data_IF_368523169630
#
_entry.id   IF_368523169630
#
_cell.length_a   1.000
_cell.length_b   1.000
_cell.length_c   1.000
_cell.angle_alpha   90.00
_cell.angle_beta   90.00
_cell.angle_gamma   90.00
#
_symmetry.space_group_name_H-M   'P 1'
#
loop_
_entity.id
_entity.type
_entity.pdbx_description
1 polymer ?
#
# COMPACT_ATOMS: atom_id res chain seq x y z
N UNK A 1 -14.02 -10.11 2.86
CA UNK A 1 -13.23 -9.26 3.45
C UNK A 1 -12.45 -8.09 3.31
N UNK A 2 -12.83 -7.06 4.15
CA UNK A 2 -12.14 -5.64 3.76
C UNK A 2 -10.62 -5.83 3.79
N UNK A 3 -9.79 -5.86 2.88
CA UNK A 3 -8.50 -5.41 2.39
C UNK A 3 -7.41 -4.76 3.74
N UNK A 4 -6.97 -5.24 4.95
CA UNK A 4 -6.31 -4.81 5.53
C UNK A 4 -5.33 -3.91 4.84
N UNK A 5 -4.67 -2.56 5.29
CA UNK A 5 -4.28 -1.49 4.90
C UNK A 5 -2.71 -2.37 4.85
N UNK A 6 -2.16 -3.11 5.91
CA UNK A 6 -1.23 -3.67 6.20
C UNK A 6 -1.01 -5.17 4.96
N UNK A 7 -1.86 -5.50 4.49
CA UNK A 7 -1.76 -6.81 4.36
C UNK A 7 -1.89 -6.67 2.99
N UNK A 8 -1.48 -5.74 1.92
CA UNK A 8 -1.00 -5.35 0.28
C UNK A 8 -0.70 -6.81 -0.56
N UNK A 9 -0.03 -7.19 0.05
CA UNK A 9 0.83 -8.48 -0.42
C UNK A 9 -0.32 -9.72 -1.04
N UNK A 10 -1.27 -9.61 -0.41
CA UNK A 10 -2.91 -10.50 -0.25
C UNK A 10 -3.51 -10.41 -1.40
N UNK A 11 -3.71 -9.14 -2.11
CA UNK A 11 -4.27 -9.02 -3.48
C UNK A 11 -3.48 -8.09 -4.29
N UNK A 12 -2.36 -7.53 -4.44
CA UNK A 12 -1.04 -7.47 -4.95
C UNK A 12 0.10 -8.43 -5.17
N UNK A 13 0.22 -9.14 -6.09
CA UNK A 13 1.29 -9.55 -6.24
C UNK A 13 2.83 -9.31 -6.70
N UNK A 14 2.74 -7.98 -7.32
CA UNK A 14 3.99 -7.45 -6.97
C UNK A 14 4.45 -6.63 -6.06
N UNK A 15 3.88 -6.86 -4.98
CA UNK A 15 4.49 -6.38 -3.37
C UNK A 15 4.95 -7.73 -2.95
N UNK A 16 6.46 -6.89 -2.70
CA UNK A 16 7.18 -8.25 -2.11
C UNK A 16 7.21 -7.74 -1.03
N UNK A 17 7.56 -6.30 -0.28
CA UNK A 17 7.30 -6.20 0.90
C UNK A 17 6.31 -5.19 1.24
N UNK A 18 5.41 -5.67 2.15
CA UNK A 18 4.08 -4.26 3.25
C UNK A 18 4.36 -4.74 4.22
N UNK A 19 4.67 -3.24 5.21
CA UNK A 19 5.60 -3.71 6.85
C UNK A 19 4.68 -2.15 7.10
N UNK A 20 3.76 -2.09 8.39
CA UNK A 20 3.72 -1.35 9.01
C UNK A 20 4.76 -0.68 9.55
N UNK A 21 5.76 0.52 9.25
CA UNK A 21 6.62 1.43 10.22
C UNK A 21 6.45 2.63 11.09
N UNK A 22 5.15 2.74 11.21
CA UNK A 22 5.21 3.57 12.44
C UNK A 22 3.62 3.62 12.55
N UNK A 23 2.81 3.58 13.84
CA UNK A 23 1.76 4.07 14.62
C UNK A 23 1.02 2.25 14.37
N UNK A 24 -0.41 2.07 14.43
CA UNK A 24 -1.02 0.65 15.17
C UNK A 24 -1.48 0.05 13.37
N UNK A 25 -1.54 -1.36 13.70
CA UNK A 25 -1.49 -1.70 12.22
C UNK A 25 -2.75 -1.49 11.69
N UNK A 26 -3.57 -1.45 10.85
CA UNK A 26 -4.43 -1.15 10.27
C UNK A 26 -5.51 0.03 10.79
N UNK A 27 -4.73 0.86 11.64
CA UNK A 27 -5.79 2.32 12.17
C UNK A 27 -5.18 3.25 11.79
N UNK A 28 -6.69 4.36 11.49
CA UNK A 28 -5.85 5.49 10.45
C UNK A 28 -4.94 6.41 11.85
N UNK A 29 -3.66 6.48 10.48
CA UNK A 29 -2.92 7.50 11.34
C UNK A 29 -1.41 6.03 11.06
N UNK A 30 -1.67 4.63 10.51
CA UNK A 30 -0.58 4.22 10.76
C UNK A 30 0.20 4.53 9.14
N UNK A 31 1.61 4.18 8.87
CA UNK A 31 2.06 4.28 7.83
C UNK A 31 2.77 2.75 7.43
N UNK A 32 2.91 2.40 6.42
CA UNK A 32 3.15 1.39 5.76
C UNK A 32 4.16 2.12 4.93
N UNK A 33 5.50 0.93 4.66
CA UNK A 33 6.45 0.92 3.69
C UNK A 33 5.90 -0.44 2.87
N UNK A 34 5.56 -0.08 1.38
CA UNK A 34 5.49 -0.96 0.65
C UNK A 34 6.69 -1.10 -0.59
N UNK A 35 7.17 -2.68 -1.09
CA UNK A 35 8.48 -2.32 -2.08
C UNK A 35 7.95 -3.57 -2.83
N UNK A 36 8.70 -3.66 -4.25
CA UNK A 36 8.73 -4.44 -5.16
C UNK A 36 8.56 -4.33 -6.53
N UNK A 37 8.15 -5.29 -7.56
CA UNK A 37 8.47 -5.23 -8.75
C UNK A 37 10.01 -5.26 -9.38
N UNK A 38 10.69 -6.71 -8.60
CA UNK A 38 11.43 -6.44 -9.09
C UNK A 38 12.94 -5.83 -7.72
N UNK A 39 14.54 -6.49 -7.92
CA UNK A 39 15.53 -5.84 -7.77
C UNK A 39 16.44 -4.84 -8.55
N UNK A 40 16.57 -4.06 -8.41
CA UNK A 40 18.25 -3.23 -9.14
C UNK A 40 19.73 -4.36 -8.70
N UNK A 41 20.57 -4.17 -9.10
CA UNK A 41 21.44 -4.96 -9.06
C UNK A 41 22.39 -4.76 -7.53
N UNK A 42 22.41 -3.70 -7.02
CA UNK A 42 22.30 -3.90 -5.63
C UNK A 42 21.59 -4.62 -4.45
N UNK A 43 20.68 -4.80 -4.84
CA UNK A 43 19.61 -6.08 -4.32
C UNK A 43 18.37 -4.50 -3.24
N UNK A 44 18.16 -3.49 -3.92
CA UNK A 44 17.32 -2.45 -3.88
C UNK A 44 16.40 -2.58 -4.54
N UNK A 45 15.13 -2.83 -4.14
CA UNK A 45 13.86 -3.00 -4.61
C UNK A 45 13.52 -1.72 -5.70
N UNK A 46 13.13 -2.06 -7.03
CA UNK A 46 13.29 -1.08 -8.06
C UNK A 46 11.60 -0.25 -7.91
N UNK A 47 11.03 -0.42 -6.76
CA UNK A 47 9.89 0.51 -6.56
C UNK A 47 9.78 0.49 -5.20
N UNK A 48 9.05 1.58 -3.64
CA UNK A 48 9.05 2.13 -3.06
C UNK A 48 8.23 2.64 -2.71
N UNK A 49 7.08 2.96 -2.12
CA UNK A 49 6.32 4.01 -1.46
C UNK A 49 6.15 3.72 -0.10
N UNK A 50 5.85 5.03 0.78
CA UNK A 50 5.55 5.23 2.18
C UNK A 50 4.52 5.48 2.22
N UNK A 51 3.32 5.21 2.83
CA UNK A 51 1.81 5.88 2.52
C UNK A 51 1.11 5.42 3.95
N UNK A 52 0.15 6.68 4.20
CA UNK A 52 -0.25 7.12 5.81
C UNK A 52 -1.54 6.79 5.42
N UNK A 53 -2.10 5.53 6.08
CA UNK A 53 -3.69 5.23 6.51
C UNK A 53 -4.40 7.29 6.92
N UNK A 54 -5.49 6.95 5.91
CA UNK A 54 -6.27 8.47 6.67
C UNK A 54 -7.60 7.69 7.16
N UNK A 55 -8.46 7.04 6.07
CA UNK A 55 -9.82 6.18 6.59
C UNK A 55 -9.65 4.51 6.42
N UNK A 56 -10.66 4.07 7.10
CA UNK A 56 -10.54 2.60 6.76
C UNK A 56 -12.12 2.06 7.48
N UNK A 57 -12.83 2.43 6.18
CA UNK A 57 -14.69 1.80 6.67
C UNK A 57 -14.63 0.38 5.90
N UNK A 58 -14.71 -0.25 7.07
CA UNK A 58 -15.88 -1.63 6.72
C UNK A 58 -17.05 -1.51 5.88
N UNK A 59 -18.11 -0.78 6.36
CA UNK A 59 -18.75 -0.19 5.75
C UNK A 59 -19.21 0.32 4.21
N UNK A 60 -18.16 1.02 4.42
CA UNK A 60 -18.21 1.50 2.27
C UNK A 60 -17.41 0.66 1.73
N UNK A 61 -16.58 -0.02 2.59
CA UNK A 61 -15.51 -1.00 1.71
C UNK A 61 -14.70 -0.15 1.26
N UNK A 62 -14.27 1.00 2.22
CA UNK A 62 -13.58 1.71 1.35
C UNK A 62 -12.29 2.16 2.39
N UNK A 63 -11.06 3.01 1.44
CA UNK A 63 -9.77 2.80 2.20
C UNK A 63 -9.25 4.31 1.45
N UNK A 64 -9.25 4.99 2.25
CA UNK A 64 -8.28 6.37 2.07
C UNK A 64 -6.75 6.18 2.55
N UNK A 65 -5.96 6.42 1.78
CA UNK A 65 -4.22 7.03 2.36
C UNK A 65 -4.00 7.80 1.41
N UNK A 66 -2.61 8.76 2.08
CA UNK A 66 -1.50 9.52 1.50
C UNK A 66 -0.21 8.80 1.41
N UNK A 67 0.15 9.08 -0.25
CA UNK A 67 1.99 9.32 -0.41
C UNK A 67 2.79 10.18 0.41
N UNK A 68 3.32 9.18 1.13
CA UNK A 68 4.56 10.16 1.84
C UNK A 68 6.34 10.49 1.18
N UNK A 69 6.00 9.51 0.32
CA UNK A 69 7.53 9.18 -0.19
C UNK A 69 7.70 8.22 -1.54
N UNK A 70 7.88 8.09 -1.98
CA UNK A 70 8.42 7.41 -3.29
C UNK A 70 9.53 7.33 -4.04
N UNK A 71 10.20 6.22 -4.78
CA UNK A 71 11.10 6.81 -5.74
C UNK A 71 10.45 6.93 -6.97
N UNK A 72 10.57 7.65 -7.86
CA UNK A 72 10.40 8.32 -9.03
C UNK A 72 10.57 7.42 -9.99
N UNK A 73 10.13 6.58 -10.42
CA UNK A 73 9.54 5.72 -12.01
C UNK A 73 8.37 5.17 -12.11
N UNK A 74 7.50 5.84 -11.82
CA UNK A 74 6.10 5.82 -11.72
C UNK A 74 5.42 7.17 -12.03
N UNK A 75 4.50 7.31 -13.18
CA UNK A 75 3.79 8.11 -14.00
C UNK A 75 2.60 8.72 -12.56
N UNK A 76 2.82 9.42 -11.78
CA UNK A 76 1.52 9.50 -10.76
C UNK A 76 0.05 9.32 -10.83
N UNK A 77 0.21 8.28 -10.87
CA UNK A 77 -1.73 7.46 -10.82
C UNK A 77 -1.89 7.60 -9.86
N UNK A 78 -3.01 8.90 -9.39
CA UNK A 78 -4.30 8.49 -8.22
C UNK A 78 -4.52 7.79 -8.40
N UNK A 79 -5.07 6.22 -8.19
CA UNK A 79 -5.72 5.33 -8.37
C UNK A 79 -6.40 5.06 -7.29
N UNK A 80 -7.85 5.80 -7.34
CA UNK A 80 -8.80 5.21 -6.90
C UNK A 80 -9.17 3.65 -7.37
N UNK A 81 -8.73 2.61 -6.34
CA UNK A 81 -9.22 1.48 -6.43
C UNK A 81 -10.21 1.15 -6.16
N UNK A 82 -11.22 0.67 -7.12
CA UNK A 82 -12.90 0.55 -6.91
C UNK A 82 -12.31 -0.98 -6.48
N UNK A 83 -12.86 -1.32 -4.95
CA UNK A 83 -12.69 -2.36 -4.48
C UNK A 83 -13.48 -3.61 -5.41
N UNK A 84 -12.15 -4.71 -6.29
CA UNK A 84 -13.39 -5.33 -7.15
C UNK A 84 -13.23 -6.32 -6.10
N UNK A 85 -15.13 -6.70 -6.19
CA UNK A 85 -15.30 -7.94 -5.63
C UNK A 85 -15.75 -8.87 -6.25
N UNK A 86 -14.58 -10.24 -5.89
CA UNK A 86 -14.89 -11.06 -6.51
C UNK A 86 -15.74 -11.46 -5.43
N UNK A 87 -16.64 -12.22 -6.09
CA UNK A 87 -17.95 -13.15 -5.60
C UNK A 87 -17.03 -14.35 -5.89
#
# INVERSE_FOLDING_TARGET
>A
MLGKFAQMKRWNENAEVCEVIEGRKDEPGCVRYCAGGGRAPDGSPLRWVKEKLLTLSANERRMTYCMLDLIAAMPLRVTKLPYASHQ
#
